data_IF_978360102431
#
_entry.id   IF_978360102431
#
_cell.length_a   1.000
_cell.length_b   1.000
_cell.length_c   1.000
_cell.angle_alpha   90.00
_cell.angle_beta   90.00
_cell.angle_gamma   90.00
#
_symmetry.space_group_name_H-M   'P 1'
#
loop_
_entity.id
_entity.type
_entity.pdbx_description
1 polymer ?
#
# COMPACT_ATOMS: atom_id res chain seq x y z
N UNK A 1 3.86 -3.92 14.19
CA UNK A 1 2.79 -4.58 14.57
C UNK A 1 2.26 -3.50 14.93
N UNK A 2 2.34 -2.96 16.56
CA UNK A 2 1.71 -1.94 17.34
C UNK A 2 1.15 -0.72 17.13
N UNK A 3 1.42 -0.04 15.78
CA UNK A 3 1.10 1.24 15.33
C UNK A 3 -0.30 0.46 14.61
N UNK A 4 -0.58 -0.50 14.01
CA UNK A 4 -1.16 -1.02 13.37
C UNK A 4 -2.30 -1.60 14.17
N UNK A 5 -2.12 -2.03 15.12
CA UNK A 5 -3.36 -2.30 16.39
C UNK A 5 -4.09 -1.64 16.60
N UNK A 6 -2.79 0.14 17.21
CA UNK A 6 -3.59 1.24 17.43
C UNK A 6 -4.72 1.91 16.53
N UNK A 7 -4.26 1.77 15.51
CA UNK A 7 -5.09 2.22 14.12
C UNK A 7 -6.26 1.81 14.10
N UNK A 8 -6.19 0.43 14.04
CA UNK A 8 -7.74 -0.18 14.11
C UNK A 8 -8.44 0.08 15.32
N UNK A 9 -7.90 -0.69 16.40
CA UNK A 9 -8.70 -0.03 17.54
C UNK A 9 -9.02 1.28 17.80
N UNK A 10 -8.88 2.41 17.53
CA UNK A 10 -9.09 3.68 17.82
C UNK A 10 -10.35 4.00 16.37
N UNK A 11 -10.33 3.10 15.27
CA UNK A 11 -11.34 3.35 14.89
C UNK A 11 -12.73 2.11 14.66
N UNK A 12 -11.65 0.84 15.10
CA UNK A 12 -13.61 -0.08 15.08
C UNK A 12 -13.99 0.10 16.42
N UNK A 13 -13.34 0.52 17.53
CA UNK A 13 -13.98 0.39 19.25
C UNK A 13 -13.22 -0.99 19.63
N UNK A 14 -12.90 -2.08 19.65
CA UNK A 14 -12.68 -3.69 19.47
C UNK A 14 -10.98 -3.18 20.04
N UNK A 15 -10.90 -4.21 21.19
CA UNK A 15 -10.12 -4.61 22.30
C UNK A 15 -8.78 -5.10 20.94
N UNK A 16 -7.74 -4.53 21.96
CA UNK A 16 -6.20 -5.63 21.18
C UNK A 16 -6.10 -6.94 21.34
N UNK A 17 -6.69 -7.65 21.83
CA UNK A 17 -6.78 -8.98 21.58
C UNK A 17 -7.37 -9.22 20.20
N UNK A 18 -9.04 -8.77 20.02
CA UNK A 18 -9.72 -9.05 18.67
C UNK A 18 -9.11 -8.77 17.64
N UNK A 19 -8.52 -7.32 17.92
CA UNK A 19 -7.47 -6.80 16.69
C UNK A 19 -6.37 -7.64 16.40
N UNK A 20 -5.41 -8.46 17.69
CA UNK A 20 -4.16 -9.13 17.31
C UNK A 20 -4.77 -10.24 16.22
N UNK A 21 -6.16 -11.16 16.80
CA UNK A 21 -6.98 -12.12 15.92
C UNK A 21 -7.62 -11.89 14.46
N UNK A 22 -7.57 -10.43 14.61
CA UNK A 22 -8.09 -10.59 13.27
C UNK A 22 -7.06 -9.48 12.17
N UNK A 23 -5.53 -9.30 12.46
CA UNK A 23 -4.45 -9.31 12.37
C UNK A 23 -3.59 -10.59 12.04
N UNK A 24 -3.53 -11.81 12.63
CA UNK A 24 -3.12 -13.06 12.57
C UNK A 24 -3.89 -13.83 11.09
N UNK A 25 -5.10 -13.41 11.05
CA UNK A 25 -5.42 -14.09 9.87
C UNK A 25 -5.29 -13.35 8.47
N UNK A 26 -4.25 -12.40 8.50
CA UNK A 26 -3.66 -11.74 7.30
C UNK A 26 -2.26 -12.55 6.99
N UNK A 27 -1.91 -12.77 5.65
CA UNK A 27 -0.58 -13.02 5.50
C UNK A 27 0.37 -12.02 5.97
N UNK A 28 1.33 -12.81 6.41
CA UNK A 28 2.69 -12.60 7.32
C UNK A 28 3.54 -11.38 6.27
N UNK A 29 4.23 -10.60 7.31
CA UNK A 29 4.81 -9.40 6.83
C UNK A 29 5.88 -9.88 5.76
N UNK A 30 6.92 -11.05 6.08
CA UNK A 30 7.54 -12.06 4.81
C UNK A 30 6.71 -12.65 3.58
N UNK A 31 6.15 -12.84 3.59
CA UNK A 31 4.89 -13.44 2.77
C UNK A 31 4.50 -11.64 2.02
N UNK A 32 4.00 -10.81 2.58
CA UNK A 32 4.07 -9.65 1.60
C UNK A 32 5.09 -8.97 1.15
N UNK A 33 5.94 -8.97 1.62
CA UNK A 33 7.36 -8.49 1.03
C UNK A 33 8.23 -9.44 0.00
N UNK A 34 7.80 -10.75 0.37
CA UNK A 34 8.19 -11.70 -1.21
C UNK A 34 7.77 -11.22 -2.27
N UNK A 35 6.31 -10.73 -2.47
CA UNK A 35 5.63 -10.38 -3.61
C UNK A 35 5.45 -9.69 -3.87
N UNK A 36 5.94 -8.34 -3.34
CA UNK A 36 5.56 -7.20 -3.87
C UNK A 36 6.75 -6.38 -4.58
N UNK A 37 6.89 -5.63 -5.67
CA UNK A 37 7.49 -5.17 -6.43
C UNK A 37 8.17 -3.81 -5.41
N UNK A 38 7.14 -3.05 -5.13
CA UNK A 38 7.63 -1.84 -4.18
C UNK A 38 7.18 -1.89 -2.62
N UNK A 39 7.72 -1.49 -1.48
CA UNK A 39 7.36 -1.57 -0.43
C UNK A 39 7.11 0.26 0.24
N UNK A 40 5.73 0.53 0.63
CA UNK A 40 6.15 1.78 1.16
C UNK A 40 5.64 1.80 2.56
N UNK A 41 6.59 1.97 3.53
CA UNK A 41 6.36 2.34 5.01
C UNK A 41 5.37 3.78 5.00
N UNK A 42 4.37 3.61 5.67
CA UNK A 42 3.61 4.21 6.21
C UNK A 42 3.59 4.31 7.74
N UNK A 43 4.85 4.80 8.13
CA UNK A 43 5.03 5.52 9.66
C UNK A 43 4.78 6.65 10.55
N UNK A 44 5.16 7.45 9.29
CA UNK A 44 5.07 8.90 9.55
C UNK A 44 4.31 9.50 9.03
N UNK A 45 4.33 11.27 8.72
CA UNK A 45 3.18 12.15 9.34
C UNK A 45 2.76 11.86 7.21
N UNK A 46 1.33 12.30 6.99
CA UNK A 46 0.59 12.57 5.69
C UNK A 46 1.48 13.44 5.24
N UNK A 47 2.59 14.49 5.20
CA UNK A 47 3.58 14.44 4.38
C UNK A 47 4.41 14.11 4.02
N UNK A 48 4.81 13.01 4.46
CA UNK A 48 6.03 12.24 4.10
C UNK A 48 5.19 10.97 3.90
N UNK A 49 4.14 10.56 3.95
CA UNK A 49 3.60 9.66 3.09
C UNK A 49 2.93 10.00 1.48
N UNK A 50 2.63 11.29 1.63
CA UNK A 50 2.25 12.21 0.16
C UNK A 50 3.79 12.31 -0.94
N UNK A 51 4.97 12.72 0.13
CA UNK A 51 6.20 12.78 -1.13
C UNK A 51 6.56 11.47 -1.49
N UNK A 52 6.67 10.71 -0.46
CA UNK A 52 6.32 9.31 -0.74
C UNK A 52 5.59 8.11 -2.14
N UNK A 53 4.50 8.86 -1.87
CA UNK A 53 3.14 8.09 -3.25
C UNK A 53 3.81 9.39 -4.55
N UNK A 54 4.15 10.41 -4.50
CA UNK A 54 4.26 10.99 -5.48
C UNK A 54 5.52 10.68 -6.30
N UNK A 55 6.63 10.15 -5.70
CA UNK A 55 7.86 9.31 -6.50
C UNK A 55 7.48 8.66 -6.78
N UNK A 56 6.74 7.43 -6.08
CA UNK A 56 6.05 6.22 -6.86
C UNK A 56 5.07 6.86 -7.92
N UNK A 57 3.98 7.52 -7.80
CA UNK A 57 3.59 8.12 -9.23
C UNK A 57 4.52 8.39 -10.42
N UNK A 58 5.43 9.00 -10.03
CA UNK A 58 6.41 9.57 -11.49
C UNK A 58 6.60 8.34 -11.91
N UNK A 59 7.15 8.05 -11.14
CA UNK A 59 7.64 6.70 -11.50
C UNK A 59 7.45 5.47 -12.30
N UNK A 60 5.94 5.36 -11.84
CA UNK A 60 4.70 4.08 -12.70
C UNK A 60 4.34 4.88 -14.01
N UNK A 61 4.34 6.34 -13.85
CA UNK A 61 3.91 7.03 -14.99
C UNK A 61 5.02 7.33 -16.01
N UNK A 62 6.18 7.09 -15.60
CA UNK A 62 7.65 7.00 -16.75
C UNK A 62 7.45 6.06 -17.46
N UNK A 63 7.28 4.61 -16.53
CA UNK A 63 6.99 3.51 -17.02
C UNK A 63 5.55 3.31 -17.57
N UNK A 64 4.95 4.10 -17.71
CA UNK A 64 3.94 3.34 -18.47
C UNK A 64 2.90 4.44 -19.29
N UNK A 65 3.39 5.67 -19.70
CA UNK A 65 3.41 6.62 -20.41
C UNK A 65 3.58 5.74 -21.76
N UNK A 66 4.23 5.00 -21.72
CA UNK A 66 5.07 4.89 -23.33
C UNK A 66 3.96 3.46 -23.63
N UNK A 67 2.59 3.88 -24.12
CA UNK A 67 1.66 3.30 -25.12
C UNK A 67 1.50 3.81 -26.14
N UNK A 68 1.75 3.34 -27.35
CA UNK A 68 1.16 3.94 -28.23
C UNK A 68 -0.13 2.73 -28.34
N UNK A 69 -1.42 4.13 -28.59
CA UNK A 69 -2.48 3.48 -28.89
C UNK A 69 -2.60 2.61 -30.43
N UNK A 70 -2.51 2.05 -30.58
CA UNK A 70 -2.67 1.05 -32.03
C UNK A 70 -4.33 0.89 -32.27
N UNK A 71 -4.75 1.95 -32.05
CA UNK A 71 -5.81 2.10 -33.14
C UNK A 71 -5.51 2.11 -34.34
N UNK A 72 -5.36 1.37 -35.39
CA UNK A 72 -5.68 1.40 -36.96
C UNK A 72 -7.40 0.93 -36.57
N UNK A 73 -8.02 1.49 -37.02
CA UNK A 73 -9.26 0.91 -37.37
C UNK A 73 -9.38 1.54 -38.78
N UNK A 74 -8.87 0.55 -40.43
CA UNK A 74 -9.23 0.90 -41.65
C UNK A 74 -10.81 0.69 -41.44
N UNK A 75 -11.41 1.87 -42.32
CA UNK A 75 -12.69 1.32 -42.60
C UNK A 75 -12.90 2.66 -43.73
#
# INVERSE_FOLDING_TARGET
MEKRIGRVMARSGLTRGEVADIISHQASESERLLLADDVLLNDGSLKSLREKTMLLHAFYSGIFASKPTQGKHNG
#
